data_IF_630967294373
#
_entry.id   IF_630967294373
#
_cell.length_a   1.000
_cell.length_b   1.000
_cell.length_c   1.000
_cell.angle_alpha   90.00
_cell.angle_beta   90.00
_cell.angle_gamma   90.00
#
_symmetry.space_group_name_H-M   'P 1'
#
loop_
_entity.id
_entity.type
_entity.pdbx_description
1 polymer ?
#
# COMPACT_ATOMS: atom_id res chain seq x y z
N UNK A 1 -8.64 -13.41 -9.70
CA UNK A 1 -7.80 -13.71 -8.47
C UNK A 1 -7.88 -13.30 -7.50
N UNK A 2 -9.33 -13.92 -6.66
CA UNK A 2 -9.61 -13.87 -5.09
C UNK A 2 -8.44 -14.32 -4.35
N UNK A 3 -7.80 -13.44 -3.77
CA UNK A 3 -7.06 -13.85 -2.42
C UNK A 3 -7.97 -14.62 -1.41
N UNK A 4 -7.89 -15.39 -0.62
CA UNK A 4 -9.21 -15.81 0.54
C UNK A 4 -8.43 -15.42 1.51
N UNK A 5 -9.45 -14.40 2.17
CA UNK A 5 -8.77 -13.77 3.90
C UNK A 5 -8.92 -15.03 4.42
N UNK A 6 -8.51 -15.91 4.80
CA UNK A 6 -8.63 -17.08 6.34
C UNK A 6 -8.65 -16.41 7.38
N UNK A 7 -9.60 -16.85 8.12
CA UNK A 7 -10.00 -15.85 9.25
C UNK A 7 -9.23 -16.64 10.40
N UNK A 8 -8.12 -15.45 10.61
CA UNK A 8 -7.69 -15.18 11.69
C UNK A 8 -8.32 -13.97 12.59
N UNK A 9 -7.99 -14.09 13.76
CA UNK A 9 -7.92 -12.48 14.29
C UNK A 9 -7.30 -11.73 13.86
N UNK A 10 -7.25 -10.65 13.98
CA UNK A 10 -6.11 -9.95 13.62
C UNK A 10 -5.36 -9.63 14.83
N UNK A 11 -3.94 -9.46 15.02
CA UNK A 11 -3.49 -9.31 15.93
C UNK A 11 -3.29 -8.38 16.88
N UNK A 12 -3.76 -7.31 15.94
CA UNK A 12 -3.53 -6.07 16.63
C UNK A 12 -4.07 -4.58 15.19
N UNK A 13 -4.32 -3.26 15.31
CA UNK A 13 -4.36 -2.62 14.01
C UNK A 13 -3.41 -1.67 14.27
N UNK A 14 -3.30 -1.10 13.17
CA UNK A 14 -1.96 -0.28 12.76
C UNK A 14 -2.60 0.73 11.70
N UNK A 15 -2.29 2.23 11.95
CA UNK A 15 -2.54 2.86 11.09
C UNK A 15 -1.00 3.40 10.12
N UNK A 16 -1.05 3.32 8.97
CA UNK A 16 -0.44 3.86 7.26
C UNK A 16 -0.79 4.72 6.92
N UNK A 17 -0.01 6.17 7.26
CA UNK A 17 -0.18 7.58 7.24
C UNK A 17 0.50 7.71 5.64
N UNK A 18 0.19 8.08 4.55
CA UNK A 18 0.46 8.32 3.60
C UNK A 18 0.08 7.50 1.96
N UNK A 19 -0.39 7.27 1.31
CA UNK A 19 -0.94 6.44 0.01
C UNK A 19 0.41 6.22 -0.83
N UNK A 20 1.68 7.06 -0.34
CA UNK A 20 2.79 6.52 -1.55
C UNK A 20 3.41 5.15 -1.79
N UNK A 21 4.00 4.97 -2.63
CA UNK A 21 4.70 3.52 -2.90
C UNK A 21 5.06 3.03 -1.33
N UNK A 22 5.58 3.55 -0.55
CA UNK A 22 6.63 3.30 0.89
C UNK A 22 5.36 3.25 1.65
N UNK A 23 4.31 3.68 1.51
CA UNK A 23 3.25 3.43 2.75
C UNK A 23 2.21 2.33 1.96
N UNK A 24 1.96 2.27 0.79
CA UNK A 24 1.41 0.95 0.22
C UNK A 24 2.02 -0.54 0.68
N UNK A 25 3.77 -0.19 0.49
CA UNK A 25 4.05 -1.69 0.80
C UNK A 25 4.26 -1.76 1.92
N UNK A 26 4.55 -0.88 2.82
CA UNK A 26 4.34 -0.90 4.52
C UNK A 26 2.91 -1.38 4.81
N UNK A 27 1.67 -1.01 4.36
CA UNK A 27 0.62 -1.14 4.55
C UNK A 27 0.44 -3.21 4.19
N UNK A 28 0.83 -3.63 2.68
CA UNK A 28 1.19 -5.02 2.34
C UNK A 28 2.18 -5.75 3.49
N UNK A 29 2.58 -5.58 3.50
CA UNK A 29 3.39 -6.30 4.49
C UNK A 29 2.85 -6.76 5.83
N UNK A 30 2.59 -5.27 6.59
CA UNK A 30 1.48 -5.75 8.16
C UNK A 30 0.32 -6.02 7.76
N UNK A 31 -0.20 -6.36 6.32
CA UNK A 31 -1.37 -6.71 6.05
C UNK A 31 -0.82 -8.88 5.60
N UNK A 32 -0.10 -8.84 5.55
CA UNK A 32 0.37 -10.32 5.39
C UNK A 32 1.06 -10.91 6.63
N UNK A 33 1.52 -10.03 7.45
CA UNK A 33 2.09 -10.03 8.75
C UNK A 33 0.71 -10.27 10.24
N UNK A 34 -0.68 -10.09 9.71
CA UNK A 34 -1.72 -10.09 10.37
C UNK A 34 -2.33 -9.33 11.14
N UNK A 35 -1.62 -7.95 10.64
CA UNK A 35 -2.25 -6.90 11.18
C UNK A 35 -3.68 -6.34 10.64
N UNK A 36 -5.02 -5.82 11.36
CA UNK A 36 -5.50 -5.14 10.60
C UNK A 36 -5.30 -3.11 10.62
N UNK A 37 -4.79 -3.01 8.66
CA UNK A 37 -4.18 -1.90 8.56
C UNK A 37 -5.08 -0.93 7.94
N UNK A 38 -4.80 0.18 8.98
CA UNK A 38 -5.52 1.78 8.28
C UNK A 38 -4.57 1.99 7.51
N UNK A 39 -5.20 2.52 6.35
CA UNK A 39 -4.74 3.65 5.44
C UNK A 39 -5.15 4.97 5.31
N UNK A 40 -4.43 6.25 5.46
CA UNK A 40 -4.70 7.08 5.65
C UNK A 40 -4.34 8.11 4.36
N UNK A 41 -4.67 8.82 3.51
CA UNK A 41 -3.76 9.45 2.49
C UNK A 41 -4.57 10.89 2.66
N UNK A 42 -3.83 11.79 2.52
CA UNK A 42 -4.77 13.33 2.80
C UNK A 42 -5.30 13.79 0.84
N UNK A 43 -4.54 13.07 -0.26
CA UNK A 43 -5.05 13.51 -1.28
C UNK A 43 -6.64 12.43 -1.58
N UNK A 44 -7.12 12.85 -2.39
CA UNK A 44 -8.52 11.96 -3.08
C UNK A 44 -7.94 10.60 -4.46
N UNK A 45 -6.24 10.46 -4.26
CA UNK A 45 -6.08 9.35 -4.79
C UNK A 45 -4.46 8.98 -4.46
N UNK A 46 -4.29 8.00 -4.20
CA UNK A 46 -2.89 6.65 -3.85
C UNK A 46 -2.04 7.13 -4.69
N UNK A 47 -0.82 6.36 -4.75
CA UNK A 47 0.44 6.65 -5.84
C UNK A 47 1.54 7.42 -5.24
N UNK A 48 0.68 8.83 -4.54
CA UNK A 48 2.17 9.96 -4.13
C UNK A 48 2.80 10.69 -4.88
N UNK A 49 4.06 10.31 -5.34
CA UNK A 49 5.18 11.14 -5.88
C UNK A 49 5.26 10.64 -7.20
N UNK A 50 5.12 8.67 -7.20
CA UNK A 50 5.27 7.85 -8.30
C UNK A 50 4.48 8.06 -9.17
N UNK A 51 3.07 8.10 -8.84
CA UNK A 51 1.80 8.37 -9.90
C UNK A 51 1.92 9.48 -10.81
N UNK A 52 2.83 10.86 -10.16
CA UNK A 52 2.88 11.87 -11.09
C UNK A 52 3.94 11.72 -12.36
N UNK A 53 5.20 10.40 -12.08
CA UNK A 53 5.94 10.08 -12.27
C UNK A 53 5.68 9.60 -14.29
N UNK A 54 5.93 9.65 -15.36
CA UNK A 54 5.74 9.15 -16.52
C UNK A 54 6.50 7.52 -16.49
N UNK A 55 7.54 7.89 -16.33
CA UNK A 55 8.84 6.15 -16.24
C UNK A 55 9.35 6.75 -14.98
N UNK A 56 9.92 5.23 -14.40
CA UNK A 56 10.94 4.93 -13.68
C UNK A 56 12.24 4.54 -14.17
N UNK A 57 13.11 5.35 -13.90
CA UNK A 57 14.59 4.63 -14.28
C UNK A 57 14.94 3.75 -13.23
N UNK A 58 15.67 2.44 -13.88
CA UNK A 58 16.78 2.43 -15.00
C UNK A 58 15.66 2.01 -16.02
N UNK A 59 14.60 1.01 -15.58
CA UNK A 59 13.77 0.30 -16.54
C UNK A 59 12.61 0.86 -17.45
N UNK A 60 12.85 1.85 -17.44
CA UNK A 60 11.92 3.15 -18.25
C UNK A 60 10.51 2.33 -18.23
N UNK A 61 9.75 1.71 -17.26
CA UNK A 61 8.87 1.07 -16.85
C UNK A 61 7.60 2.27 -16.49
N UNK A 62 6.09 2.03 -17.24
CA UNK A 62 5.68 3.23 -16.35
C UNK A 62 5.18 3.16 -15.12
N UNK A 63 5.24 4.06 -14.66
CA UNK A 63 5.25 4.17 -12.68
C UNK A 63 3.08 4.00 -12.05
N UNK A 64 2.61 4.11 -13.40
CA UNK A 64 1.34 3.67 -12.63
C UNK A 64 0.51 2.74 -13.97
#
# INVERSE_FOLDING_TARGET
MSAKQQGNKPVGAVMVVGGGIAGMQAALDLANAGYFVHMVEAKTAIGGVMSQLDKTFPTNDCAM
#
